data_IF_982115482242
#
_entry.id   IF_982115482242
#
_cell.length_a   1.000
_cell.length_b   1.000
_cell.length_c   1.000
_cell.angle_alpha   90.00
_cell.angle_beta   90.00
_cell.angle_gamma   90.00
#
_symmetry.space_group_name_H-M   'P 1'
#
loop_
_entity.id
_entity.type
_entity.pdbx_description
1 polymer ?
#
# COMPACT_ATOMS: atom_id res chain seq x y z
N UNK A 1 -14.76 10.25 13.53
CA UNK A 1 -15.07 9.97 12.57
C UNK A 1 -15.68 8.64 12.29
N UNK A 2 -16.84 8.53 12.47
CA UNK A 2 -17.33 6.93 12.29
C UNK A 2 -17.74 6.79 10.98
N UNK A 3 -16.95 5.83 10.49
CA UNK A 3 -17.34 5.16 9.05
C UNK A 3 -18.67 4.04 9.04
N UNK A 4 -19.72 4.52 8.84
CA UNK A 4 -21.01 4.37 8.85
C UNK A 4 -21.02 2.88 7.28
N UNK A 5 -21.05 1.56 7.69
CA UNK A 5 -21.25 0.84 6.72
C UNK A 5 -22.68 0.84 6.21
N UNK A 6 -22.99 1.56 5.34
CA UNK A 6 -24.61 0.97 4.18
C UNK A 6 -24.61 -0.29 4.23
N UNK A 7 -25.75 -1.36 4.92
CA UNK A 7 -25.95 -2.59 4.47
C UNK A 7 -27.05 -2.88 3.60
N UNK A 8 -27.08 -2.76 2.22
CA UNK A 8 -28.25 -3.11 1.64
C UNK A 8 -28.79 -4.27 1.52
N UNK A 9 -29.99 -4.72 1.42
CA UNK A 9 -30.46 -6.03 1.49
C UNK A 9 -30.05 -6.99 -0.21
N UNK A 10 -29.15 -7.56 -0.01
CA UNK A 10 -29.28 -8.63 -1.32
C UNK A 10 -29.71 -9.82 -1.49
N UNK A 11 -30.00 -9.92 -2.72
CA UNK A 11 -30.54 -10.86 -3.19
C UNK A 11 -29.80 -11.52 -4.20
N UNK A 12 -28.81 -12.68 -3.81
CA UNK A 12 -28.43 -13.68 -4.76
C UNK A 12 -28.61 -14.48 -5.71
N UNK A 13 -30.02 -14.70 -5.69
CA UNK A 13 -30.76 -15.27 -7.11
C UNK A 13 -30.87 -14.50 -8.04
N UNK A 14 -30.76 -13.16 -8.22
CA UNK A 14 -30.59 -11.86 -9.43
C UNK A 14 -29.64 -11.73 -9.93
N UNK A 15 -29.51 -11.49 -11.27
CA UNK A 15 -28.51 -11.29 -11.80
C UNK A 15 -29.04 -9.38 -11.70
N UNK A 16 -28.01 -8.67 -12.23
CA UNK A 16 -28.42 -7.16 -12.01
C UNK A 16 -26.91 -6.67 -13.27
N UNK A 17 -28.21 -6.69 -14.29
CA UNK A 17 -27.58 -5.92 -15.69
C UNK A 17 -26.85 -4.70 -15.20
N UNK A 18 -26.87 -4.13 -13.96
CA UNK A 18 -26.81 -2.18 -13.70
C UNK A 18 -26.47 -1.36 -14.29
N UNK A 19 -28.09 -1.18 -15.40
CA UNK A 19 -28.62 -0.54 -16.55
C UNK A 19 -28.08 1.13 -16.95
N UNK A 20 -26.88 0.42 -17.43
CA UNK A 20 -25.48 1.40 -18.07
C UNK A 20 -25.42 2.72 -17.08
N UNK A 21 -25.49 2.42 -15.89
CA UNK A 21 -24.75 3.72 -14.93
C UNK A 21 -23.60 3.23 -14.13
N UNK A 22 -23.16 2.21 -14.57
CA UNK A 22 -22.00 1.35 -14.21
C UNK A 22 -21.75 0.55 -14.64
N UNK A 23 -21.18 0.16 -15.86
CA UNK A 23 -20.59 -1.26 -16.34
C UNK A 23 -19.39 -1.32 -15.60
N UNK A 24 -19.24 -1.98 -14.29
CA UNK A 24 -17.64 -2.47 -14.40
C UNK A 24 -17.15 -3.30 -15.48
N UNK A 25 -15.85 -2.47 -15.52
CA UNK A 25 -14.94 -3.10 -17.00
C UNK A 25 -14.44 -4.51 -16.61
N UNK A 26 -14.13 -5.22 -18.01
CA UNK A 26 -13.99 -6.43 -18.24
C UNK A 26 -14.85 -7.49 -17.52
N UNK A 27 -16.36 -7.55 -17.54
CA UNK A 27 -17.26 -7.84 -16.98
C UNK A 27 -17.53 -8.88 -15.58
N UNK A 28 -16.77 -8.12 -14.67
CA UNK A 28 -17.26 -8.27 -13.19
C UNK A 28 -18.66 -8.02 -12.59
N UNK A 29 -18.91 -8.94 -12.08
CA UNK A 29 -20.21 -8.80 -11.07
C UNK A 29 -20.29 -7.32 -10.46
N UNK A 30 -21.75 -7.00 -10.89
CA UNK A 30 -22.08 -6.04 -10.45
C UNK A 30 -23.23 -6.10 -9.43
N UNK A 31 -23.43 -5.30 -8.65
CA UNK A 31 -24.58 -5.45 -7.30
C UNK A 31 -25.23 -3.67 -7.40
N UNK A 32 -26.70 -3.78 -7.24
CA UNK A 32 -27.45 -2.48 -7.40
C UNK A 32 -28.12 -3.16 -6.05
N UNK A 33 -28.58 -1.30 -5.51
CA UNK A 33 -29.42 -1.05 -4.16
C UNK A 33 -31.01 -1.87 -4.88
N UNK A 34 -31.07 -1.21 -5.91
CA UNK A 34 -33.12 -1.48 -6.74
C UNK A 34 -32.95 -2.21 -7.75
N UNK A 35 -33.79 -2.81 -8.14
CA UNK A 35 -34.24 -3.36 -9.77
C UNK A 35 -34.57 -2.19 -10.49
N UNK A 36 -35.74 -1.56 -10.08
CA UNK A 36 -36.26 -0.88 -10.51
C UNK A 36 -35.51 0.92 -10.97
N UNK A 37 -35.05 1.48 -9.80
CA UNK A 37 -34.48 2.79 -9.86
C UNK A 37 -33.36 2.75 -9.28
N UNK A 38 -31.86 2.00 -9.21
CA UNK A 38 -30.72 2.33 -9.00
C UNK A 38 -30.14 3.49 -8.31
N UNK A 39 -30.21 3.51 -7.30
CA UNK A 39 -29.26 4.79 -6.49
C UNK A 39 -28.12 4.46 -6.03
N UNK A 40 -27.60 3.43 -5.69
CA UNK A 40 -26.08 3.07 -5.35
C UNK A 40 -25.69 1.40 -6.50
N UNK A 41 -25.02 1.67 -6.89
CA UNK A 41 -24.57 0.33 -7.67
C UNK A 41 -22.93 -0.15 -7.29
N UNK A 42 -22.47 -0.94 -6.80
CA UNK A 42 -21.33 -1.17 -6.73
C UNK A 42 -20.55 -2.10 -7.67
N UNK A 43 -19.27 -2.42 -7.78
CA UNK A 43 -18.70 -3.21 -8.49
C UNK A 43 -17.76 -4.21 -7.53
N UNK A 44 -17.97 -5.64 -7.88
CA UNK A 44 -16.97 -6.44 -7.20
C UNK A 44 -15.56 -6.93 -8.00
N UNK A 45 -14.22 -6.07 -7.98
CA UNK A 45 -13.35 -6.67 -8.71
C UNK A 45 -12.55 -7.80 -7.96
N UNK A 46 -12.17 -8.46 -9.21
CA UNK A 46 -11.23 -9.50 -9.40
C UNK A 46 -10.04 -8.89 -8.28
N UNK A 47 -8.99 -10.24 -7.92
CA UNK A 47 -7.71 -9.65 -7.84
C UNK A 47 -6.85 -8.89 -8.54
N UNK A 48 -6.32 -7.68 -8.17
CA UNK A 48 -5.31 -6.88 -9.38
C UNK A 48 -6.40 -6.33 -9.43
N UNK A 49 -7.29 -5.96 -9.62
CA UNK A 49 -8.25 -4.47 -10.25
C UNK A 49 -8.83 -3.52 -8.90
N UNK A 50 -8.93 -2.31 -9.34
CA UNK A 50 -9.33 -1.59 -8.48
C UNK A 50 -10.08 -0.05 -8.83
N UNK A 51 -11.13 0.50 -7.82
CA UNK A 51 -11.73 1.69 -8.73
C UNK A 51 -12.86 1.48 -8.79
N UNK A 52 -14.01 2.74 -8.64
CA UNK A 52 -15.15 2.56 -8.84
C UNK A 52 -15.72 1.44 -10.01
N UNK A 53 -15.67 0.73 -11.07
CA UNK A 53 -15.45 0.65 -12.17
C UNK A 53 -15.07 -1.12 -12.28
N UNK A 54 -13.64 -0.96 -11.64
CA UNK A 54 -12.90 -2.32 -11.56
C UNK A 54 -11.66 -1.33 -12.79
N UNK A 55 -11.63 -0.33 -12.93
CA UNK A 55 -10.79 0.37 -14.49
C UNK A 55 -9.59 0.77 -14.15
N UNK A 56 -9.08 0.19 -12.83
CA UNK A 56 -7.31 0.54 -12.54
C UNK A 56 -6.70 -1.40 -12.25
N UNK A 57 -5.97 -1.67 -13.43
CA UNK A 57 -5.52 -2.69 -12.92
C UNK A 57 -3.81 -2.64 -12.16
N UNK A 58 -3.67 -3.20 -11.14
CA UNK A 58 -2.06 -3.25 -10.50
C UNK A 58 -1.51 -4.35 -11.33
N UNK A 59 -0.76 -3.98 -12.17
CA UNK A 59 0.32 -4.79 -13.02
C UNK A 59 1.47 -4.81 -12.44
N UNK A 60 2.14 -3.80 -11.18
CA UNK A 60 3.36 -3.44 -10.90
C UNK A 60 3.24 -3.23 -9.11
N UNK A 61 3.92 -3.54 -8.46
CA UNK A 61 3.93 -3.61 -6.92
C UNK A 61 5.34 -2.35 -6.68
N UNK A 62 4.69 -0.87 -6.42
CA UNK A 62 5.59 -0.36 -5.72
C UNK A 62 5.54 -0.55 -4.45
N UNK A 63 6.43 -1.71 -3.76
CA UNK A 63 6.66 -1.76 -2.50
C UNK A 63 7.48 -0.59 -2.03
N UNK A 64 6.97 0.32 -1.30
CA UNK A 64 7.15 1.21 -0.72
C UNK A 64 7.77 0.72 1.16
N UNK A 65 8.52 0.26 1.93
CA UNK A 65 8.85 0.87 3.00
C UNK A 65 7.45 1.05 3.82
N UNK A 66 7.26 2.39 3.54
CA UNK A 66 5.88 2.83 4.12
C UNK A 66 4.76 2.23 3.64
N UNK A 67 4.54 1.24 2.27
CA UNK A 67 3.14 1.00 2.36
C UNK A 67 3.21 -0.26 2.93
N UNK A 68 4.27 -0.91 3.04
CA UNK A 68 4.19 -2.28 3.61
C UNK A 68 3.91 -2.29 5.09
N UNK A 69 4.80 -0.67 5.90
CA UNK A 69 4.68 -1.15 7.16
C UNK A 69 3.54 0.09 7.35
N UNK A 70 3.19 0.91 6.54
CA UNK A 70 1.90 1.51 7.28
C UNK A 70 0.89 1.40 7.52
N UNK A 71 0.21 -0.09 6.85
CA UNK A 71 -1.15 -0.97 6.68
C UNK A 71 -0.82 -2.34 8.34
N UNK A 72 0.58 -2.58 8.40
CA UNK A 72 0.57 -2.97 9.39
C UNK A 72 0.85 -2.36 10.71
N UNK A 73 0.99 -1.34 11.14
CA UNK A 73 1.30 -0.73 12.60
C UNK A 73 0.11 -0.26 12.72
N UNK A 74 0.05 -0.80 13.75
CA UNK A 74 -1.33 -0.64 14.76
C UNK A 74 -1.07 1.04 15.60
N UNK A 75 -1.98 2.13 15.76
CA UNK A 75 -1.69 3.27 16.34
C UNK A 75 -1.79 2.66 17.99
N UNK A 76 -2.99 2.28 18.06
CA UNK A 76 -3.66 1.97 19.28
C UNK A 76 -3.21 0.87 20.19
N UNK A 77 -2.18 -0.03 19.90
CA UNK A 77 -1.46 -1.39 20.57
C UNK A 77 -0.28 -0.93 20.56
N UNK A 78 -0.34 -1.28 21.54
CA UNK A 78 1.13 -1.28 22.32
C UNK A 78 2.71 -1.88 21.47
N UNK A 79 3.55 -1.36 21.29
CA UNK A 79 4.47 -1.81 20.45
C UNK A 79 4.95 -3.66 21.00
N UNK A 80 4.58 -4.06 22.19
CA UNK A 80 5.31 -5.44 21.93
C UNK A 80 3.61 -6.44 21.72
N UNK A 81 2.52 -5.91 21.08
CA UNK A 81 1.65 -6.47 20.43
C UNK A 81 1.42 -6.34 18.73
N UNK A 82 2.62 -5.89 18.83
CA UNK A 82 2.46 -5.09 17.32
C UNK A 82 2.65 -6.37 16.34
N UNK A 83 2.87 -6.47 14.45
CA UNK A 83 3.04 -7.38 14.12
C UNK A 83 5.13 -7.88 14.03
N UNK A 84 5.45 -8.57 13.84
CA UNK A 84 6.96 -9.46 13.83
C UNK A 84 7.73 -8.32 12.79
N UNK A 85 7.09 -8.61 11.64
CA UNK A 85 7.23 -7.41 10.72
C UNK A 85 7.69 -5.77 11.02
N UNK A 86 6.99 -4.72 11.87
CA UNK A 86 7.30 -4.32 12.30
C UNK A 86 8.41 -3.95 13.42
N UNK A 87 8.19 -5.01 14.49
CA UNK A 87 9.14 -5.08 15.48
C UNK A 87 10.87 -5.49 14.56
N UNK A 88 10.93 -5.90 13.54
CA UNK A 88 12.31 -6.41 12.92
C UNK A 88 12.75 -5.00 12.31
N UNK A 89 11.62 -4.46 11.85
CA UNK A 89 11.96 -3.28 10.43
C UNK A 89 12.50 -1.82 11.80
N UNK A 90 12.23 -1.55 12.88
CA UNK A 90 12.02 -0.67 14.07
C UNK A 90 13.53 -1.19 14.66
N UNK A 91 13.92 -2.47 14.41
CA UNK A 91 15.79 -2.92 14.59
C UNK A 91 16.69 -2.62 13.66
N UNK A 92 16.18 -2.57 12.28
CA UNK A 92 17.05 -2.56 11.30
C UNK A 92 16.89 -1.48 10.42
N UNK A 93 16.47 -0.34 10.95
CA UNK A 93 16.44 0.87 10.06
C UNK A 93 17.85 1.56 11.25
N UNK A 94 17.50 1.32 11.98
CA UNK A 94 18.73 2.72 13.11
C UNK A 94 19.89 1.60 12.53
N UNK A 95 19.90 0.43 12.75
CA UNK A 95 21.26 -0.68 12.13
C UNK A 95 21.78 -0.43 11.09
N UNK A 96 20.85 0.03 9.86
CA UNK A 96 21.43 0.03 8.78
C UNK A 96 21.94 1.77 8.75
N UNK A 97 21.36 2.46 9.71
CA UNK A 97 21.33 4.09 9.75
C UNK A 97 23.07 4.12 10.37
N UNK A 98 23.30 3.57 11.12
CA UNK A 98 23.92 3.80 12.22
C UNK A 98 25.67 3.28 11.18
N UNK A 99 25.46 1.96 10.57
CA UNK A 99 26.58 1.36 9.55
C UNK A 99 26.70 2.55 8.21
N UNK A 100 25.35 2.76 7.57
CA UNK A 100 25.98 3.98 7.00
C UNK A 100 26.65 4.91 7.34
N UNK A 101 26.94 5.44 8.88
CA UNK A 101 27.25 6.72 9.12
C UNK A 101 28.35 6.23 9.45
N UNK A 102 29.31 4.92 10.09
CA UNK A 102 30.27 4.70 10.56
C UNK A 102 31.22 4.97 8.97
N UNK A 103 30.29 3.96 8.06
CA UNK A 103 31.21 4.46 6.40
C UNK A 103 31.37 5.97 6.21
N UNK A 104 30.21 6.60 6.22
CA UNK A 104 30.43 7.94 5.85
C UNK A 104 31.84 8.37 6.84
N UNK A 105 31.97 8.48 8.15
CA UNK A 105 32.77 9.23 8.90
C UNK A 105 34.60 8.45 8.37
N UNK A 106 34.25 6.92 8.19
CA UNK A 106 35.45 6.09 7.81
C UNK A 106 35.57 6.92 6.20
N UNK A 107 35.07 6.96 5.53
CA UNK A 107 35.30 7.33 4.08
C UNK A 107 35.76 9.28 4.07
N UNK A 108 35.13 10.05 4.87
CA UNK A 108 35.48 11.34 5.14
C UNK A 108 37.32 11.37 5.90
N UNK A 109 37.12 10.42 7.09
CA UNK A 109 38.98 10.68 7.29
C UNK A 109 39.81 10.16 6.81
N UNK A 110 39.26 9.36 5.91
CA UNK A 110 39.68 8.42 4.75
C UNK A 110 40.64 9.78 3.33
N UNK A 111 39.60 10.29 3.51
CA UNK A 111 39.93 11.58 1.92
C UNK A 111 40.53 12.54 3.23
N UNK A 112 40.24 12.79 4.23
CA UNK A 112 41.11 13.92 4.83
C UNK A 112 42.95 13.65 5.44
N UNK A 113 42.93 12.58 5.01
CA UNK A 113 44.40 12.24 5.54
C UNK A 113 44.90 12.81 3.82
N UNK A 114 46.04 13.85 4.50
CA UNK A 114 47.26 14.33 3.42
C UNK A 114 47.29 12.81 2.30
N UNK A 115 47.83 12.11 2.79
CA UNK A 115 48.63 11.05 1.92
C UNK A 115 47.55 10.59 0.77
N UNK A 116 46.23 10.83 0.96
CA UNK A 116 45.47 10.65 -0.48
C UNK A 116 45.20 11.67 -1.31
N UNK A 117 45.93 12.77 -0.50
CA UNK A 117 45.59 14.19 -1.77
C UNK A 117 46.43 13.87 -2.40
N UNK A 118 47.98 13.74 -2.58
CA UNK A 118 49.12 13.93 -3.44
C UNK A 118 48.88 12.48 -4.41
N UNK A 119 48.20 11.49 -4.60
CA UNK A 119 48.24 10.57 -5.59
C UNK A 119 47.35 10.87 -6.70
N UNK A 120 46.70 12.16 -6.76
CA UNK A 120 45.70 12.65 -7.94
C UNK A 120 46.14 13.71 -8.39
N UNK A 121 47.38 14.02 -8.54
CA UNK A 121 47.51 15.03 -10.32
C UNK A 121 47.42 13.80 -11.26
N UNK A 122 46.48 13.81 -11.96
CA UNK A 122 46.49 13.71 -13.15
C UNK A 122 47.39 14.69 -14.64
#
# INVERSE_FOLDING_TARGET
MDRFSNCFTFYHSITYDCQGYNDCESGEQCFQDNTTCPSLSICVCSDCYYGTKCQFSISSFILSLDYILGYRIKPNVSFVQQSLIVKMSVVFTPLMFIVGLINALLSMATFCVENARDVGCG
#
